data_IF_642536809999
#
_entry.id   IF_642536809999
#
_cell.length_a   1.000
_cell.length_b   1.000
_cell.length_c   1.000
_cell.angle_alpha   90.00
_cell.angle_beta   90.00
_cell.angle_gamma   90.00
#
_symmetry.space_group_name_H-M   'P 1'
#
loop_
_entity.id
_entity.type
_entity.pdbx_description
1 polymer ?
#
# COMPACT_ATOMS: atom_id res chain seq x y z
N UNK A 1 -34.58 -35.32 -0.04
CA UNK A 1 -33.55 -34.74 -0.69
C UNK A 1 -33.40 -33.50 -1.53
N UNK A 2 -32.25 -32.56 -1.35
CA UNK A 2 -32.59 -31.20 -1.91
C UNK A 2 -33.05 -30.12 -0.80
N UNK A 3 -32.17 -30.11 0.55
CA UNK A 3 -31.77 -29.07 1.95
C UNK A 3 -30.37 -28.35 1.02
N UNK A 4 -29.62 -28.47 0.36
CA UNK A 4 -28.25 -28.35 0.17
C UNK A 4 -27.94 -27.50 -0.77
N UNK A 5 -28.37 -26.20 -0.74
CA UNK A 5 -28.33 -25.25 -1.82
C UNK A 5 -28.17 -23.67 -0.98
N UNK A 6 -28.60 -23.97 0.30
CA UNK A 6 -28.59 -22.34 1.14
C UNK A 6 -27.19 -22.22 1.91
N UNK A 7 -25.98 -22.88 2.30
CA UNK A 7 -25.11 -22.87 2.26
C UNK A 7 -23.84 -22.48 1.62
N UNK A 8 -23.67 -22.04 0.23
CA UNK A 8 -22.97 -21.95 -0.48
C UNK A 8 -22.66 -20.23 -0.32
N UNK A 9 -24.23 -19.34 -0.17
CA UNK A 9 -24.17 -18.05 -0.51
C UNK A 9 -23.30 -17.13 0.35
N UNK A 10 -22.59 -17.82 2.09
CA UNK A 10 -22.01 -17.22 3.38
C UNK A 10 -20.59 -16.67 2.63
N UNK A 11 -20.26 -17.16 1.39
CA UNK A 11 -18.70 -17.11 0.98
C UNK A 11 -18.27 -16.11 0.26
N UNK A 12 -19.73 -15.33 -0.19
CA UNK A 12 -18.83 -14.14 -1.08
C UNK A 12 -18.95 -13.04 -0.98
N UNK A 13 -19.09 -12.61 0.61
CA UNK A 13 -18.93 -11.64 1.09
C UNK A 13 -18.31 -10.59 2.32
N UNK A 14 -16.81 -11.40 1.93
CA UNK A 14 -15.72 -10.42 2.45
C UNK A 14 -14.89 -9.62 1.42
N UNK A 15 -15.39 -8.24 1.60
CA UNK A 15 -14.67 -7.35 0.78
C UNK A 15 -13.36 -7.28 1.46
N UNK A 16 -12.45 -7.63 0.88
CA UNK A 16 -10.97 -7.65 2.02
C UNK A 16 -9.79 -7.55 0.67
N UNK A 17 -8.76 -6.45 0.98
CA UNK A 17 -8.28 -6.22 -0.20
C UNK A 17 -6.76 -5.65 0.40
N UNK A 18 -5.47 -5.97 -0.06
CA UNK A 18 -4.55 -6.17 0.52
C UNK A 18 -3.59 -4.63 -0.09
N UNK A 19 -3.29 -3.61 0.49
CA UNK A 19 -1.90 -2.75 0.10
C UNK A 19 -0.92 -3.33 0.58
N UNK A 20 0.34 -3.46 -0.07
CA UNK A 20 1.94 -3.69 0.25
C UNK A 20 3.02 -2.86 -0.13
N UNK A 21 3.35 -1.99 0.98
CA UNK A 21 4.25 -1.07 0.51
C UNK A 21 5.75 -2.07 1.18
N UNK A 22 6.44 -2.09 0.37
CA UNK A 22 7.97 -1.97 -0.04
C UNK A 22 8.93 -1.49 -0.20
N UNK A 23 10.09 -1.61 0.22
CA UNK A 23 11.27 -0.42 0.27
C UNK A 23 12.57 -1.95 0.84
N UNK A 24 13.35 -2.06 -0.25
CA UNK A 24 14.80 -2.20 -0.20
C UNK A 24 15.27 -0.91 -0.01
N UNK A 25 15.73 -0.76 1.09
CA UNK A 25 17.20 0.54 1.38
C UNK A 25 18.39 0.46 1.67
N UNK A 26 19.29 1.35 0.98
CA UNK A 26 20.78 0.70 1.08
C UNK A 26 21.39 1.91 1.51
N UNK A 27 22.42 1.41 2.24
CA UNK A 27 23.23 2.48 3.09
C UNK A 27 23.97 3.66 2.08
N UNK A 28 23.71 3.56 1.04
CA UNK A 28 24.22 5.18 -0.42
C UNK A 28 22.79 6.32 0.23
N UNK A 29 21.74 5.82 0.73
CA UNK A 29 20.56 6.84 0.74
C UNK A 29 19.45 5.86 -0.44
N UNK A 30 20.26 5.07 -1.37
CA UNK A 30 19.39 4.62 -2.56
C UNK A 30 18.04 3.69 -2.12
N UNK A 31 17.58 2.76 -2.99
CA UNK A 31 16.78 1.82 -2.82
C UNK A 31 15.71 1.64 -3.86
N UNK A 32 14.96 0.63 -4.04
CA UNK A 32 13.91 0.54 -4.79
C UNK A 32 12.48 0.19 -4.11
N UNK A 33 11.45 0.67 -4.34
CA UNK A 33 10.25 0.93 -3.88
C UNK A 33 9.25 0.43 -4.77
N UNK A 34 8.44 -0.49 -4.19
CA UNK A 34 7.00 -1.38 -4.52
C UNK A 34 5.83 -0.83 -3.83
N UNK A 35 4.75 -0.40 -4.62
CA UNK A 35 3.44 -0.15 -3.88
C UNK A 35 2.65 -1.25 -5.00
N UNK A 36 1.58 -2.41 -4.42
CA UNK A 36 0.86 -3.36 -4.74
C UNK A 36 -0.19 -3.44 -3.73
N UNK A 37 -0.86 -3.22 -4.98
CA UNK A 37 -2.76 -3.30 -4.24
C UNK A 37 -3.25 -4.36 -4.44
N UNK A 38 -3.69 -5.40 -3.73
CA UNK A 38 -3.63 -6.89 -4.59
C UNK A 38 -5.62 -6.63 -3.64
N UNK A 39 -6.57 -6.72 -4.59
CA UNK A 39 -8.11 -7.04 -4.58
C UNK A 39 -8.24 -8.45 -5.25
N UNK A 40 -7.29 -9.88 -5.14
CA UNK A 40 -7.78 -11.24 -5.47
C UNK A 40 -8.41 -11.64 -4.72
N UNK A 41 -8.49 -11.68 -3.20
CA UNK A 41 -9.39 -11.57 -2.40
C UNK A 41 -10.94 -11.63 -2.48
N UNK A 42 -11.14 -10.41 -3.68
CA UNK A 42 -12.47 -9.67 -3.50
C UNK A 42 -13.20 -9.53 -5.08
N UNK A 43 -12.19 -10.16 -5.98
CA UNK A 43 -12.09 -10.00 -7.60
C UNK A 43 -13.39 -9.81 -8.15
N UNK A 44 -14.12 -10.62 -7.80
CA UNK A 44 -16.19 -10.84 -8.07
C UNK A 44 -16.41 -9.79 -7.65
N UNK A 45 -16.39 -9.22 -6.35
CA UNK A 45 -17.12 -8.05 -5.90
C UNK A 45 -16.59 -6.86 -7.23
N UNK A 46 -14.85 -6.40 -6.84
CA UNK A 46 -14.67 -5.70 -7.43
C UNK A 46 -15.38 -6.02 -9.28
N UNK A 47 -15.06 -6.85 -9.68
CA UNK A 47 -15.46 -6.57 -11.21
C UNK A 47 -17.16 -6.57 -11.09
N UNK A 48 -17.54 -6.60 -10.69
CA UNK A 48 -19.28 -6.77 -10.29
C UNK A 48 -19.36 -4.77 -10.30
N UNK A 49 -18.76 -4.13 -9.38
CA UNK A 49 -18.24 -2.65 -8.79
C UNK A 49 -17.85 -1.83 -10.54
N UNK A 50 -17.48 -2.55 -11.07
CA UNK A 50 -16.74 -2.09 -12.35
C UNK A 50 -18.01 -2.33 -13.28
N UNK A 51 -18.39 -3.01 -13.35
CA UNK A 51 -19.84 -3.61 -14.37
C UNK A 51 -20.38 -2.21 -13.95
N UNK A 52 -21.07 -2.63 -12.60
CA UNK A 52 -21.81 -1.20 -12.42
C UNK A 52 -21.37 0.21 -12.86
N UNK A 53 -20.43 0.54 -12.52
CA UNK A 53 -19.94 1.96 -13.05
C UNK A 53 -19.90 3.01 -12.17
N UNK A 54 -21.08 2.55 -11.26
CA UNK A 54 -21.11 3.22 -10.20
C UNK A 54 -21.75 2.37 -8.82
N UNK A 55 -21.14 2.78 -7.71
CA UNK A 55 -21.68 2.23 -6.65
C UNK A 55 -21.43 3.59 -5.59
N UNK A 56 -22.48 3.55 -4.54
CA UNK A 56 -23.49 4.77 -3.55
C UNK A 56 -22.53 5.78 -4.07
N UNK A 57 -23.08 6.09 -5.25
CA UNK A 57 -22.93 7.75 -5.29
C UNK A 57 -21.85 7.70 -5.95
N UNK A 58 -20.42 6.74 -6.68
CA UNK A 58 -18.99 6.80 -6.85
C UNK A 58 -18.74 6.57 -8.05
N UNK A 59 -18.32 6.99 -8.69
CA UNK A 59 -17.86 6.35 -10.17
C UNK A 59 -16.99 5.67 -10.14
N UNK A 60 -16.77 4.43 -10.36
CA UNK A 60 -15.72 3.40 -10.52
C UNK A 60 -15.03 3.11 -11.57
N UNK A 61 -13.50 3.31 -11.26
CA UNK A 61 -12.87 3.38 -13.13
C UNK A 61 -13.24 2.38 -13.87
N UNK A 62 -13.31 2.25 -14.84
CA UNK A 62 -12.75 1.16 -15.86
C UNK A 62 -11.30 0.72 -15.80
N UNK A 63 -11.40 -0.29 -16.78
CA UNK A 63 -9.77 -0.97 -16.77
C UNK A 63 -8.82 -0.02 -17.55
N UNK A 64 -9.88 0.53 -18.84
CA UNK A 64 -9.15 2.02 -19.78
C UNK A 64 -8.81 2.92 -18.55
N UNK A 65 -9.57 3.30 -18.22
CA UNK A 65 -9.44 4.43 -17.02
C UNK A 65 -7.90 4.09 -16.05
N UNK A 66 -8.23 3.09 -15.85
CA UNK A 66 -7.23 2.68 -14.73
C UNK A 66 -5.88 2.18 -15.29
N UNK A 67 -5.76 1.74 -16.76
CA UNK A 67 -4.71 1.83 -17.45
C UNK A 67 -3.65 2.91 -17.62
N UNK A 68 -4.75 3.89 -18.16
CA UNK A 68 -4.08 5.14 -18.36
C UNK A 68 -3.83 6.21 -16.85
N UNK A 69 -4.84 5.76 -15.81
CA UNK A 69 -3.79 6.58 -14.62
C UNK A 69 -2.64 6.19 -14.53
N UNK A 70 -2.05 4.94 -14.48
CA UNK A 70 -0.95 4.16 -14.32
C UNK A 70 0.08 4.77 -15.64
N UNK A 71 -0.02 4.81 -16.62
CA UNK A 71 0.42 5.46 -17.27
C UNK A 71 0.77 6.91 -17.18
N UNK A 72 0.05 7.80 -17.02
CA UNK A 72 0.22 9.42 -16.24
C UNK A 72 0.67 9.02 -15.02
N UNK A 73 0.63 8.28 -14.03
CA UNK A 73 1.65 8.09 -13.02
C UNK A 73 3.30 8.06 -13.50
N UNK A 74 3.67 6.65 -14.42
CA UNK A 74 4.53 6.54 -14.59
C UNK A 74 5.11 7.81 -15.37
N UNK A 75 4.57 8.37 -16.47
CA UNK A 75 4.60 9.27 -17.04
C UNK A 75 5.17 10.43 -16.21
N UNK A 76 4.83 10.46 -15.02
CA UNK A 76 5.19 12.15 -14.02
C UNK A 76 6.36 11.47 -12.88
N UNK A 77 6.38 10.46 -12.73
CA UNK A 77 7.40 9.86 -11.65
C UNK A 77 8.26 9.62 -12.45
N UNK A 78 8.71 9.14 -13.70
CA UNK A 78 10.08 9.26 -14.59
C UNK A 78 10.26 10.64 -14.45
N UNK A 79 9.72 12.06 -14.28
CA UNK A 79 10.31 12.73 -14.76
C UNK A 79 10.89 13.77 -13.03
N UNK A 80 10.67 12.86 -12.10
CA UNK A 80 11.24 12.68 -11.16
C UNK A 80 12.77 12.83 -10.89
N UNK A 81 13.45 14.11 -10.55
CA UNK A 81 15.18 13.84 -10.84
C UNK A 81 15.56 12.54 -9.49
N UNK A 82 16.17 11.69 -9.70
CA UNK A 82 17.02 10.37 -8.57
C UNK A 82 15.82 9.19 -8.72
N UNK A 83 14.13 9.35 -9.75
CA UNK A 83 13.63 8.09 -9.71
C UNK A 83 13.82 7.65 -11.14
N UNK A 84 14.42 6.30 -10.98
CA UNK A 84 14.35 5.48 -12.58
C UNK A 84 14.02 4.34 -12.33
N UNK A 85 13.65 3.46 -13.76
CA UNK A 85 13.46 2.25 -13.33
C UNK A 85 11.60 1.77 -13.09
N UNK A 86 10.67 2.58 -13.67
CA UNK A 86 9.94 2.90 -13.30
C UNK A 86 8.44 2.42 -14.04
N UNK A 87 8.06 1.36 -13.46
CA UNK A 87 7.62 0.27 -14.29
C UNK A 87 6.03 0.20 -12.90
N UNK A 88 4.70 0.17 -14.28
CA UNK A 88 3.41 -0.17 -13.69
C UNK A 88 3.17 -1.87 -14.38
N UNK A 89 2.27 -2.61 -13.38
CA UNK A 89 1.73 -3.92 -13.80
C UNK A 89 0.04 -3.78 -13.32
N UNK A 90 -0.28 -4.59 -14.35
CA UNK A 90 -2.06 -4.37 -13.93
C UNK A 90 -2.53 -6.38 -14.24
N UNK A 91 -3.29 -6.87 -13.68
CA UNK A 91 -3.72 -7.83 -13.67
C UNK A 91 -5.35 -7.91 -13.62
N UNK A 92 -6.28 -7.65 -14.58
CA UNK A 92 -7.67 -7.38 -14.60
C UNK A 92 -8.34 -8.96 -14.27
N UNK A 93 -7.61 -9.90 -14.36
CA UNK A 93 -8.42 -11.42 -13.91
C UNK A 93 -8.53 -11.05 -12.46
N UNK A 94 -7.22 -11.32 -11.24
CA UNK A 94 -7.39 -11.00 -10.33
C UNK A 94 -7.16 -9.68 -9.85
N UNK A 95 -7.52 -8.54 -10.69
CA UNK A 95 -7.33 -7.28 -9.81
C UNK A 95 -6.18 -6.46 -8.59
N UNK A 96 -4.99 -7.33 -9.02
CA UNK A 96 -3.67 -6.77 -8.56
C UNK A 96 -3.07 -5.71 -9.57
N UNK A 97 -2.50 -4.53 -9.14
CA UNK A 97 -1.96 -3.72 -9.48
C UNK A 97 -0.59 -3.46 -8.37
N UNK A 98 0.45 -2.98 -9.68
CA UNK A 98 1.85 -2.85 -8.70
C UNK A 98 2.26 -1.67 -9.84
N UNK A 99 3.28 -0.65 -8.50
CA UNK A 99 4.02 0.03 -9.13
C UNK A 99 5.16 -0.34 -8.41
N UNK A 100 6.48 -0.28 -9.38
CA UNK A 100 7.85 -0.39 -8.87
C UNK A 100 8.72 0.73 -9.67
N UNK A 101 9.97 0.90 -8.99
CA UNK A 101 10.80 2.41 -9.35
C UNK A 101 12.03 2.05 -8.39
N UNK A 102 13.04 2.40 -8.90
CA UNK A 102 13.85 3.08 -8.53
C UNK A 102 14.34 4.45 -7.79
N UNK A 103 15.02 4.84 -6.72
CA UNK A 103 15.11 5.98 -5.85
C UNK A 103 16.74 5.82 -5.38
N UNK A 104 17.19 7.23 -6.07
CA UNK A 104 18.57 7.37 -5.52
C UNK A 104 18.64 7.91 -4.10
N UNK A 105 17.53 8.72 -3.68
CA UNK A 105 18.00 9.57 -2.44
C UNK A 105 16.59 8.85 -1.89
N UNK A 106 16.40 9.08 -0.26
CA UNK A 106 15.02 9.42 0.66
C UNK A 106 13.93 10.39 0.04
N UNK A 107 14.81 11.81 -0.04
CA UNK A 107 14.03 12.97 -1.12
C UNK A 107 13.74 12.57 -2.15
N UNK A 108 13.90 11.86 -3.29
CA UNK A 108 13.17 11.21 -4.37
C UNK A 108 12.55 10.58 -3.58
N UNK A 109 12.75 9.46 -3.37
CA UNK A 109 11.30 9.06 -2.37
C UNK A 109 10.25 9.12 -1.90
N UNK A 110 10.48 10.54 -0.85
CA UNK A 110 9.23 11.27 -0.83
C UNK A 110 8.40 11.72 -1.69
N UNK A 111 9.62 12.38 -2.88
CA UNK A 111 8.70 13.09 -3.83
C UNK A 111 7.77 12.27 -4.78
N UNK A 112 7.98 11.31 -4.83
CA UNK A 112 7.43 10.08 -5.50
C UNK A 112 6.01 9.85 -5.21
N UNK A 113 6.50 9.32 -3.44
CA UNK A 113 5.56 8.89 -2.67
C UNK A 113 4.13 10.22 -2.52
N UNK A 114 4.62 11.26 -2.69
CA UNK A 114 3.80 12.76 -2.49
C UNK A 114 3.07 12.41 -4.05
N UNK A 115 3.70 12.34 -5.00
CA UNK A 115 3.09 11.97 -6.00
C UNK A 115 1.54 11.12 -6.16
N UNK A 116 1.96 9.79 -5.48
CA UNK A 116 0.99 8.89 -5.44
C UNK A 116 -0.19 9.30 -4.56
N UNK A 117 0.04 9.59 -3.45
CA UNK A 117 -0.63 10.25 -2.68
C UNK A 117 -1.36 11.66 -2.98
N UNK A 118 -1.65 12.29 -4.10
CA UNK A 118 -1.65 13.71 -4.48
C UNK A 118 -1.53 14.47 -3.35
N UNK A 119 -0.32 14.63 -2.44
CA UNK A 119 0.23 15.66 -1.38
C UNK A 119 1.15 16.26 -1.94
N UNK A 120 1.62 17.72 -1.29
CA UNK A 120 2.88 18.08 -1.81
C UNK A 120 3.56 18.37 -0.23
N UNK A 121 4.87 18.12 -0.25
CA UNK A 121 5.82 18.72 0.21
C UNK A 121 5.44 18.02 1.76
N UNK A 122 4.73 16.21 1.94
CA UNK A 122 4.88 15.70 3.12
C UNK A 122 6.18 14.77 3.10
N UNK A 123 6.63 14.44 4.26
CA UNK A 123 7.50 13.89 4.53
C UNK A 123 6.86 12.80 5.32
N UNK A 124 7.42 11.45 4.34
CA UNK A 124 6.86 10.13 4.66
C UNK A 124 8.07 8.81 4.97
N UNK A 125 9.21 9.53 4.94
CA UNK A 125 10.13 8.77 5.10
C UNK A 125 11.17 9.62 5.37
N UNK A 126 11.87 9.44 6.39
CA UNK A 126 13.49 9.60 7.05
C UNK A 126 14.70 8.92 7.27
N UNK A 127 15.67 9.55 6.84
CA UNK A 127 16.92 8.05 7.10
C UNK A 127 18.50 8.87 7.39
N UNK A 128 19.04 7.88 8.07
CA UNK A 128 20.69 8.72 8.27
C UNK A 128 20.98 7.11 8.25
N UNK A 129 22.33 7.03 8.52
CA UNK A 129 23.68 6.24 8.49
C UNK A 129 22.89 5.19 10.12
N UNK A 130 22.43 5.20 11.00
CA UNK A 130 22.07 4.49 12.21
C UNK A 130 20.58 4.14 11.98
N UNK A 131 19.75 5.00 11.03
CA UNK A 131 18.20 4.72 11.53
C UNK A 131 17.62 5.15 10.40
N UNK A 132 15.94 4.51 9.92
CA UNK A 132 14.72 4.54 8.61
C UNK A 132 13.82 4.85 9.52
N UNK A 133 13.11 6.01 9.09
CA UNK A 133 11.99 6.07 9.84
C UNK A 133 10.78 6.17 8.51
N UNK A 134 9.38 5.57 8.38
CA UNK A 134 8.17 5.96 8.07
C UNK A 134 7.34 6.64 9.16
N UNK A 135 7.36 7.88 8.81
CA UNK A 135 6.05 8.75 9.13
C UNK A 135 4.56 8.54 8.13
N UNK A 136 3.45 7.64 8.90
CA UNK A 136 2.75 7.19 8.44
C UNK A 136 1.27 8.88 8.02
N UNK A 137 1.71 9.51 6.55
CA UNK A 137 0.63 10.56 6.81
C UNK A 137 -0.46 10.15 5.30
N UNK A 138 -1.26 9.34 5.15
CA UNK A 138 -2.56 8.73 4.15
C UNK A 138 -3.29 9.80 4.07
N UNK A 139 -4.44 10.32 2.88
CA UNK A 139 -5.07 10.67 2.81
C UNK A 139 -6.26 9.89 3.24
N UNK A 140 -7.18 10.47 4.18
CA UNK A 140 -8.59 9.80 4.84
C UNK A 140 -9.40 9.85 4.28
N UNK A 141 -10.14 9.14 3.75
CA UNK A 141 -11.52 9.32 2.74
C UNK A 141 -12.27 9.36 3.55
N UNK A 142 -12.81 10.38 4.81
CA UNK A 142 -13.93 10.57 5.71
C UNK A 142 -14.99 9.86 5.66
N UNK A 143 -15.53 10.45 4.69
CA UNK A 143 -17.28 9.47 4.16
C UNK A 143 -16.72 8.17 4.34
N UNK A 144 -16.00 7.37 3.46
CA UNK A 144 -15.80 6.13 3.62
C UNK A 144 -15.48 5.29 5.77
N UNK A 145 -14.68 5.90 5.94
CA UNK A 145 -14.07 5.55 7.67
C UNK A 145 -15.82 5.40 8.08
N UNK A 146 -16.14 6.69 7.98
CA UNK A 146 -17.73 7.26 8.69
C UNK A 146 -18.83 5.60 8.30
N UNK A 147 -18.47 5.51 7.56
CA UNK A 147 -19.94 4.89 6.82
C UNK A 147 -19.74 3.39 7.81
N UNK A 148 -21.15 3.02 8.56
CA UNK A 148 -20.93 1.48 9.00
C UNK A 148 -20.70 0.34 8.20
N UNK A 149 -21.48 0.84 7.04
CA UNK A 149 -21.81 -0.19 6.22
C UNK A 149 -20.86 -1.07 5.58
N UNK A 150 -19.30 -0.19 5.69
CA UNK A 150 -17.93 -0.36 4.89
C UNK A 150 -17.30 -0.67 6.17
N UNK A 151 -17.60 -0.62 7.95
CA UNK A 151 -16.35 -0.41 8.83
C UNK A 151 -16.22 -2.13 8.54
N UNK A 152 -16.77 -3.15 8.21
CA UNK A 152 -16.15 -4.57 8.18
C UNK A 152 -15.47 -5.31 7.65
N UNK A 153 -15.34 -4.55 6.02
CA UNK A 153 -15.06 -4.48 4.68
C UNK A 153 -13.42 -3.87 5.24
N UNK A 154 -13.73 -2.72 5.38
CA UNK A 154 -12.21 -2.37 5.93
C UNK A 154 -11.37 -3.24 7.32
N UNK A 155 -12.17 -3.21 8.10
CA UNK A 155 -11.54 -4.15 8.96
C UNK A 155 -10.98 -5.68 8.50
N UNK A 156 -11.24 -6.11 7.47
CA UNK A 156 -10.84 -7.26 6.79
C UNK A 156 -9.91 -6.77 5.93
N UNK A 157 -9.71 -5.81 5.47
CA UNK A 157 -8.82 -5.26 4.24
C UNK A 157 -7.44 -4.72 5.42
N UNK A 158 -6.24 -4.82 4.65
CA UNK A 158 -5.06 -4.99 5.48
C UNK A 158 -4.31 -3.72 4.84
N UNK A 159 -3.56 -3.52 5.28
CA UNK A 159 -1.54 -2.60 4.99
C UNK A 159 -0.70 -3.12 5.40
N UNK A 160 0.28 -3.71 4.78
CA UNK A 160 1.51 -4.20 4.95
C UNK A 160 2.44 -3.34 5.00
N UNK A 161 3.53 -2.28 5.26
CA UNK A 161 4.67 -2.34 5.28
C UNK A 161 5.87 -3.55 5.27
N UNK A 162 6.90 -3.70 4.60
CA UNK A 162 8.03 -4.89 4.26
C UNK A 162 9.53 -4.01 4.00
N UNK A 163 10.21 -3.70 5.05
CA UNK A 163 11.82 -2.74 4.61
C UNK A 163 12.56 -3.53 4.74
N UNK A 164 13.85 -3.86 3.98
CA UNK A 164 14.72 -4.68 3.73
C UNK A 164 15.70 -3.51 3.67
N UNK A 165 16.79 -3.94 4.61
CA UNK A 165 18.13 -3.25 4.18
C UNK A 165 19.46 -3.45 4.46
N UNK A 166 20.53 -3.39 3.86
CA UNK A 166 22.01 -3.57 4.31
C UNK A 166 22.53 -4.34 5.44
N UNK A 167 22.10 -3.11 6.26
CA UNK A 167 22.72 -3.89 7.64
C UNK A 167 21.35 -4.54 8.58
N UNK A 168 21.91 -5.04 9.47
CA UNK A 168 21.07 -5.42 10.77
C UNK A 168 20.24 -4.74 11.32
N UNK A 169 18.77 -4.60 11.43
CA UNK A 169 17.69 -4.33 12.46
C UNK A 169 18.47 -4.37 13.46
N UNK A 170 18.65 -3.41 14.51
CA UNK A 170 18.83 -3.63 16.16
C UNK A 170 17.47 -3.81 16.58
N UNK A 171 16.52 -2.91 16.45
CA UNK A 171 15.44 -2.45 17.15
C UNK A 171 14.38 -1.80 16.21
N UNK A 172 13.10 -1.94 16.62
CA UNK A 172 12.02 -1.06 15.77
C UNK A 172 11.13 -0.55 17.00
N UNK A 173 10.50 0.78 16.62
CA UNK A 173 10.12 1.41 17.79
C UNK A 173 8.49 1.15 18.00
N UNK A 174 7.99 0.48 16.59
CA UNK A 174 6.86 0.00 16.44
C UNK A 174 6.37 -1.43 17.06
N UNK A 175 5.78 -1.52 18.00
CA UNK A 175 5.66 -2.93 18.98
C UNK A 175 5.06 -3.68 17.95
N UNK A 176 3.95 -3.43 16.94
CA UNK A 176 3.53 -4.63 15.79
C UNK A 176 4.38 -4.95 14.83
N UNK A 177 5.49 -4.59 14.99
CA UNK A 177 6.39 -5.21 14.03
C UNK A 177 7.10 -6.40 14.38
N UNK A 178 7.79 -7.14 13.17
CA UNK A 178 8.56 -8.32 13.25
C UNK A 178 9.83 -8.12 12.95
N UNK A 179 10.74 -8.58 13.15
CA UNK A 179 12.35 -8.60 12.77
C UNK A 179 12.59 -9.68 11.67
N UNK A 180 12.90 -10.06 10.87
CA UNK A 180 12.71 -11.54 10.09
C UNK A 180 14.09 -12.05 11.08
N UNK A 181 14.28 -13.63 11.02
CA UNK A 181 15.29 -14.37 11.46
C UNK A 181 17.13 -13.66 10.93
N UNK A 182 16.86 -13.27 10.21
CA UNK A 182 18.00 -12.86 9.36
C UNK A 182 18.31 -11.49 9.80
N UNK A 183 17.49 -10.54 10.96
CA UNK A 183 17.57 -9.31 11.12
C UNK A 183 17.48 -8.24 10.14
N UNK A 184 17.46 -8.96 8.91
CA UNK A 184 17.38 -7.80 7.66
C UNK A 184 15.90 -6.94 7.21
N UNK A 185 15.18 -7.54 7.40
CA UNK A 185 13.45 -7.24 7.41
C UNK A 185 12.76 -6.50 8.81
N UNK A 186 12.08 -5.92 8.54
CA UNK A 186 10.72 -5.58 9.10
C UNK A 186 9.56 -5.30 8.55
N UNK A 187 8.83 -6.50 9.46
CA UNK A 187 7.47 -6.49 9.00
C UNK A 187 6.36 -5.88 9.81
N UNK A 188 5.40 -4.61 9.12
CA UNK A 188 4.68 -3.88 9.79
C UNK A 188 2.79 -4.37 9.42
N UNK A 189 1.94 -5.31 9.97
CA UNK A 189 0.90 -5.21 9.36
C UNK A 189 -0.31 -4.33 9.89
N UNK A 190 -1.37 -3.80 9.67
CA UNK A 190 -2.13 -3.20 10.20
C UNK A 190 -4.14 -3.76 9.26
N UNK A 191 -4.55 -3.31 9.90
CA UNK A 191 -6.32 -3.35 9.02
C UNK A 191 -6.27 -2.05 8.94
N UNK A 192 -6.98 -1.75 7.31
CA UNK A 192 -7.24 -0.67 7.03
C UNK A 192 -8.17 -0.09 7.86
N UNK A 193 -8.86 -0.49 8.30
CA UNK A 193 -9.84 0.01 9.36
C UNK A 193 -9.22 1.02 10.50
N UNK A 194 -8.66 0.60 11.42
CA UNK A 194 -7.80 0.96 12.26
C UNK A 194 -6.51 2.33 11.72
N UNK A 195 -6.07 1.68 10.16
CA UNK A 195 -4.60 3.18 10.19
C UNK A 195 -5.50 4.18 9.40
N UNK A 196 -6.87 4.03 8.83
CA UNK A 196 -7.39 5.13 7.96
C UNK A 196 -8.22 6.02 9.36
N UNK A 197 -8.16 5.25 10.79
CA UNK A 197 -9.18 6.04 11.98
C UNK A 197 -7.50 6.58 12.62
N UNK A 198 -6.17 6.56 12.92
CA UNK A 198 -4.80 6.56 13.53
C UNK A 198 -4.09 5.79 12.08
N UNK A 199 -3.14 7.07 11.15
CA UNK A 199 -2.48 6.93 10.42
C UNK A 199 -1.38 6.38 11.25
N UNK A 200 -0.78 6.84 12.42
CA UNK A 200 0.67 6.98 13.01
C UNK A 200 0.64 5.33 13.86
N UNK A 201 -0.24 4.42 13.59
CA UNK A 201 -0.11 3.31 13.50
C UNK A 201 1.05 2.83 12.72
N UNK A 202 1.05 3.30 11.73
CA UNK A 202 2.37 2.65 11.00
C UNK A 202 3.08 3.46 10.48
N UNK A 203 3.42 4.34 11.54
CA UNK A 203 4.74 4.60 12.29
C UNK A 203 5.75 3.84 12.46
N UNK A 204 7.24 4.47 12.21
CA UNK A 204 8.17 3.42 12.86
C UNK A 204 9.39 3.91 12.66
N UNK A 205 10.38 3.40 13.68
CA UNK A 205 11.37 4.06 13.86
C UNK A 205 12.37 2.73 13.71
N UNK A 206 12.34 2.68 12.34
CA UNK A 206 13.77 1.15 12.60
C UNK A 206 15.48 1.42 12.90
N UNK A 207 15.84 0.68 13.88
CA UNK A 207 17.55 1.26 14.47
C UNK A 207 18.60 0.36 13.36
N UNK A 208 19.29 1.08 12.99
CA UNK A 208 20.07 -0.21 11.86
C UNK A 208 21.49 -0.33 12.71
N UNK A 209 22.17 -1.09 12.97
CA UNK A 209 23.21 -1.59 13.27
C UNK A 209 24.28 -0.50 12.76
N UNK A 210 25.57 -0.11 13.52
CA UNK A 210 26.39 1.00 12.74
C UNK A 210 27.14 0.47 12.19
#
# INVERSE_FOLDING_TARGET
MKKILALCCCLFLTSCFEITERIKHHDDQSGEYTLMVDFSKSWFKTKSAMWLEEVDGVKIPNEQEIAKKLEDFKAKASKIDGITNVTTKTDFENYVFIIKLNYATVKALNTVVNTINNQSDQIHFTSNAKSFERIASYPVPEKLVKDPKKKQDLEAASIIAIYTFDKDVQAVENPNSKISQNKKTVFLKQSMYSVLKKSALMNNTIQLTP
#
